data_IF_000207718015
#
_entry.id   IF_000207718015
#
_cell.length_a   1.000
_cell.length_b   1.000
_cell.length_c   1.000
_cell.angle_alpha   90.00
_cell.angle_beta   90.00
_cell.angle_gamma   90.00
#
_symmetry.space_group_name_H-M   'P 1'
#
loop_
_entity.id
_entity.type
_entity.pdbx_description
1 polymer ?
#
# COMPACT_ATOMS: atom_id res chain seq x y z
N UNK A 1 -12.31 -2.13 -4.87
CA UNK A 1 -12.88 -3.30 -5.73
C UNK A 1 -11.58 -3.60 -6.23
N UNK A 2 -10.69 -5.07 -5.93
CA UNK A 2 -9.10 -5.08 -6.11
C UNK A 2 -9.65 -5.87 -7.45
N UNK A 3 -9.95 -4.63 -8.46
CA UNK A 3 -9.56 -4.89 -10.24
C UNK A 3 -7.98 -5.52 -10.10
N UNK A 4 -7.87 -6.20 -10.77
CA UNK A 4 -6.49 -6.51 -11.27
C UNK A 4 -5.74 -5.85 -11.88
N UNK A 5 -5.31 -4.47 -11.53
CA UNK A 5 -4.90 -3.64 -12.11
C UNK A 5 -3.09 -4.21 -12.47
N UNK A 6 -2.67 -4.78 -13.68
CA UNK A 6 -1.88 -4.63 -14.21
C UNK A 6 -1.12 -3.10 -13.56
N UNK A 7 0.13 -3.36 -13.03
CA UNK A 7 0.81 -2.28 -12.92
C UNK A 7 1.49 -1.04 -13.82
N UNK A 8 1.09 -0.99 -14.74
CA UNK A 8 1.26 -0.21 -15.86
C UNK A 8 1.44 1.59 -15.45
N UNK A 9 1.14 1.75 -14.67
CA UNK A 9 1.74 3.46 -13.68
C UNK A 9 2.42 3.27 -12.65
N UNK A 10 2.69 2.39 -12.35
CA UNK A 10 3.88 2.48 -11.19
C UNK A 10 5.18 2.77 -11.91
N UNK A 11 5.61 4.16 -11.42
CA UNK A 11 7.17 4.91 -11.37
C UNK A 11 7.99 4.99 -10.38
N UNK A 12 9.21 4.95 -10.62
CA UNK A 12 10.27 4.88 -9.76
C UNK A 12 10.11 6.61 -9.68
N UNK A 13 9.69 7.35 -8.59
CA UNK A 13 10.11 8.58 -8.13
C UNK A 13 11.79 9.10 -7.44
N UNK A 14 12.19 9.78 -8.61
CA UNK A 14 13.74 9.97 -8.03
C UNK A 14 13.55 11.81 -7.41
N UNK A 15 13.77 11.87 -6.36
CA UNK A 15 13.15 12.84 -5.51
C UNK A 15 11.98 14.03 -5.60
N UNK A 16 10.92 13.46 -6.11
CA UNK A 16 10.13 13.87 -6.33
C UNK A 16 9.22 14.65 -4.79
N UNK A 17 8.84 16.14 -5.32
CA UNK A 17 8.15 17.13 -4.19
C UNK A 17 6.87 16.45 -3.08
N UNK A 18 6.64 16.15 -2.48
CA UNK A 18 5.61 15.76 -1.89
C UNK A 18 4.78 16.61 -1.49
N UNK A 19 5.56 17.99 -0.34
CA UNK A 19 5.03 18.53 0.20
C UNK A 19 6.27 20.22 0.37
N UNK A 20 6.09 21.31 0.36
CA UNK A 20 6.44 22.02 0.64
C UNK A 20 5.51 23.25 1.64
N UNK A 21 6.28 23.61 2.67
CA UNK A 21 5.56 24.42 3.61
C UNK A 21 6.97 25.38 4.60
N UNK A 22 6.35 27.06 4.16
CA UNK A 22 7.29 27.90 5.06
C UNK A 22 8.62 27.52 4.86
N UNK A 23 9.20 26.69 3.39
CA UNK A 23 10.60 26.69 2.79
C UNK A 23 11.35 25.45 3.21
N UNK A 24 10.21 24.12 4.19
CA UNK A 24 10.89 22.93 4.34
C UNK A 24 9.88 22.30 2.98
N UNK A 25 10.87 21.77 2.24
CA UNK A 25 10.56 20.74 1.03
C UNK A 25 10.50 19.04 1.51
N UNK A 26 9.30 19.18 1.53
CA UNK A 26 9.03 17.32 1.28
C UNK A 26 9.72 16.47 0.16
N UNK A 27 10.65 15.52 0.24
CA UNK A 27 10.99 14.82 -1.17
C UNK A 27 10.93 13.72 -0.57
N UNK A 28 10.43 12.97 -1.65
CA UNK A 28 10.10 11.40 -1.79
C UNK A 28 10.89 10.62 -3.03
N UNK A 29 11.77 9.70 -2.34
CA UNK A 29 12.57 8.74 -3.55
C UNK A 29 11.97 7.40 -3.11
N UNK A 30 11.72 6.62 -4.18
CA UNK A 30 11.34 5.28 -4.35
C UNK A 30 10.34 4.96 -5.40
N UNK A 31 9.71 3.36 -5.22
CA UNK A 31 8.78 3.27 -6.04
C UNK A 31 6.98 3.81 -5.49
N UNK A 32 6.12 4.37 -6.21
CA UNK A 32 5.01 4.97 -6.35
C UNK A 32 4.26 3.76 -5.83
N UNK A 33 3.38 3.91 -4.90
CA UNK A 33 2.25 2.77 -4.43
C UNK A 33 0.79 3.68 -5.15
N UNK A 34 -0.15 2.59 -5.68
CA UNK A 34 -1.88 3.13 -5.85
C UNK A 34 -2.20 3.09 -4.89
N UNK A 35 -3.54 3.03 -5.30
CA UNK A 35 -5.25 2.72 -4.78
C UNK A 35 -4.82 0.96 -4.12
N UNK A 36 -4.61 0.27 -5.31
CA UNK A 36 -4.60 -0.89 -4.78
C UNK A 36 -3.70 -1.64 -4.25
N UNK A 37 -2.60 -1.17 -4.00
CA UNK A 37 -1.37 -1.47 -3.04
C UNK A 37 -2.26 -1.00 -1.86
N UNK A 38 -2.63 0.94 -1.14
CA UNK A 38 -3.34 0.72 -0.11
C UNK A 38 -4.35 -0.37 0.25
N UNK A 39 -5.29 -0.54 -1.11
CA UNK A 39 -6.24 -1.71 -0.60
C UNK A 39 -6.12 -2.90 0.26
N UNK A 40 -4.78 -3.48 -0.66
CA UNK A 40 -4.00 -4.65 -0.08
C UNK A 40 -3.41 -4.37 1.22
N UNK A 41 -3.09 -3.59 1.94
CA UNK A 41 -2.11 -3.05 3.21
C UNK A 41 -3.68 -2.87 3.88
N UNK A 42 -4.73 -2.06 3.55
CA UNK A 42 -5.61 -1.93 4.59
C UNK A 42 -6.48 -3.28 5.09
N UNK A 43 -6.81 -4.05 4.01
CA UNK A 43 -6.88 -5.65 3.89
C UNK A 43 -6.17 -6.61 5.25
N UNK A 44 -4.89 -6.45 4.92
CA UNK A 44 -3.85 -7.07 5.65
C UNK A 44 -4.07 -6.30 7.30
N UNK A 45 -4.12 -5.24 7.15
CA UNK A 45 -3.60 -4.62 8.69
C UNK A 45 -5.45 -4.78 9.41
N UNK A 46 -6.60 -5.15 8.62
CA UNK A 46 -7.90 -5.42 9.41
C UNK A 46 -7.92 -6.73 9.57
N UNK A 47 -7.20 -7.39 8.98
CA UNK A 47 -7.30 -9.18 9.08
C UNK A 47 -6.11 -9.24 10.30
N UNK A 48 -4.87 -8.65 10.63
CA UNK A 48 -4.62 -8.58 11.78
C UNK A 48 -4.82 -8.03 13.19
N UNK A 49 -5.99 -7.12 13.13
CA UNK A 49 -6.16 -6.35 13.53
C UNK A 49 -7.08 -6.76 15.24
N UNK A 50 -7.43 -8.14 15.17
CA UNK A 50 -7.63 -8.83 16.01
C UNK A 50 -6.63 -9.88 16.59
N UNK A 51 -5.56 -9.77 16.42
CA UNK A 51 -4.45 -10.27 16.92
C UNK A 51 -3.27 -10.28 17.41
N UNK A 52 -3.18 -10.64 18.66
CA UNK A 52 -2.06 -9.91 19.69
C UNK A 52 -0.73 -9.20 19.38
N UNK A 53 0.06 -8.39 19.41
CA UNK A 53 1.54 -8.01 18.29
C UNK A 53 2.06 -9.21 18.81
N UNK A 54 3.25 -9.30 18.08
CA UNK A 54 3.91 -10.43 17.13
C UNK A 54 2.98 -12.20 17.29
N UNK A 55 1.84 -11.80 17.00
CA UNK A 55 1.49 -13.29 16.32
C UNK A 55 1.69 -12.91 14.53
N UNK A 56 1.96 -14.19 14.58
CA UNK A 56 1.91 -14.43 12.83
C UNK A 56 0.78 -14.12 12.15
N UNK A 57 0.28 -13.56 11.01
CA UNK A 57 -0.77 -13.87 10.56
C UNK A 57 -0.68 -13.95 8.62
N UNK A 58 -0.88 -15.03 8.73
CA UNK A 58 -0.92 -15.90 7.29
C UNK A 58 -2.63 -15.88 6.67
N UNK A 59 -2.30 -15.80 5.45
CA UNK A 59 -3.53 -15.87 4.38
C UNK A 59 -3.25 -16.44 3.40
N UNK A 60 -4.09 -16.37 2.28
CA UNK A 60 -3.45 -17.20 1.15
C UNK A 60 -4.09 -16.21 0.34
N UNK A 61 -3.12 -15.60 -0.87
CA UNK A 61 -3.15 -14.81 -2.02
C UNK A 61 -4.47 -15.03 -2.71
N UNK A 62 -4.97 -16.36 -2.96
CA UNK A 62 -6.52 -16.36 -3.40
C UNK A 62 -7.36 -15.56 -2.35
N UNK A 63 -7.30 -16.04 -0.89
CA UNK A 63 -8.15 -16.04 0.14
C UNK A 63 -8.34 -14.25 0.28
N UNK A 64 -7.45 -13.29 -0.11
CA UNK A 64 -7.42 -12.22 0.10
C UNK A 64 -8.00 -11.70 -1.20
N UNK A 65 -7.94 -12.15 -2.39
CA UNK A 65 -8.54 -11.74 -4.09
C UNK A 65 -9.97 -12.14 -4.34
N UNK A 66 -10.45 -12.73 -3.19
CA UNK A 66 -11.87 -13.16 -3.48
C UNK A 66 -12.63 -12.21 -2.58
N UNK A 67 -13.43 -12.03 -3.82
CA UNK A 67 -14.81 -11.11 -3.16
C UNK A 67 -15.94 -11.32 -2.66
N UNK A 68 -16.02 -10.83 -1.27
CA UNK A 68 -16.70 -10.69 -0.34
C UNK A 68 -18.06 -9.95 -1.05
#
# INVERSE_FOLDING_TARGET
MFAAVQGKDRQYIKEGVLASQDGIIVKFTGEQFNQTDLDIWETIVHMAHDRPLGTFCSFTAHGLLRKR
#
